data_IF_823534372224
#
_entry.id   IF_823534372224
#
_cell.length_a   1.000
_cell.length_b   1.000
_cell.length_c   1.000
_cell.angle_alpha   90.00
_cell.angle_beta   90.00
_cell.angle_gamma   90.00
#
_symmetry.space_group_name_H-M   'P 1'
#
loop_
_entity.id
_entity.type
_entity.pdbx_description
1 polymer ?
#
# COMPACT_ATOMS: atom_id res chain seq x y z
N UNK A 1 -2.70 33.31 3.22
CA UNK A 1 -3.51 32.84 3.05
C UNK A 1 -4.47 33.78 1.63
N UNK A 2 -3.66 33.98 0.48
CA UNK A 2 -4.16 35.06 -0.16
C UNK A 2 -4.67 34.63 -1.37
N UNK A 3 -4.83 33.58 -1.76
CA UNK A 3 -5.31 32.94 -3.25
C UNK A 3 -6.85 32.07 -3.06
N UNK A 4 -7.22 32.03 -2.08
CA UNK A 4 -8.72 31.93 -2.48
C UNK A 4 -9.88 32.61 -2.58
N UNK A 5 -10.76 32.89 -3.95
CA UNK A 5 -11.73 33.38 -3.75
C UNK A 5 -12.53 33.73 -2.88
N UNK A 6 -13.06 34.84 -2.00
CA UNK A 6 -13.88 35.45 -1.39
C UNK A 6 -14.60 34.56 -1.11
N UNK A 7 -15.57 33.71 -1.77
CA UNK A 7 -16.91 33.27 -1.33
C UNK A 7 -16.51 32.39 -0.25
N UNK A 8 -15.09 31.40 -0.70
CA UNK A 8 -14.79 29.50 -0.48
C UNK A 8 -14.16 30.59 0.87
N UNK A 9 -13.99 31.79 1.02
CA UNK A 9 -13.00 31.96 2.16
C UNK A 9 -14.47 32.33 3.72
N UNK A 10 -15.43 32.95 2.96
CA UNK A 10 -16.50 33.35 3.87
C UNK A 10 -17.23 32.02 3.88
N UNK A 11 -17.41 30.89 3.26
CA UNK A 11 -18.15 29.59 3.26
C UNK A 11 -17.59 28.34 4.57
N UNK A 12 -15.88 28.75 4.55
CA UNK A 12 -15.11 27.50 5.22
C UNK A 12 -14.74 28.47 6.34
N UNK A 13 -14.38 29.56 6.54
CA UNK A 13 -14.09 31.01 7.89
C UNK A 13 -14.91 30.14 8.74
N UNK A 14 -16.57 30.11 8.71
CA UNK A 14 -16.88 29.57 9.63
C UNK A 14 -16.99 28.33 10.46
N UNK A 15 -16.73 26.99 9.51
CA UNK A 15 -16.55 25.75 9.88
C UNK A 15 -15.19 25.54 10.57
N UNK A 16 -13.92 26.05 9.71
CA UNK A 16 -12.85 26.43 10.32
C UNK A 16 -12.69 27.01 11.56
N UNK A 17 -12.95 28.04 12.09
CA UNK A 17 -13.02 28.93 13.67
C UNK A 17 -14.71 27.69 14.32
N UNK A 18 -15.08 27.22 14.03
CA UNK A 18 -16.02 26.14 14.87
C UNK A 18 -15.17 25.07 14.97
N UNK A 19 -14.77 24.11 13.84
CA UNK A 19 -14.15 23.02 13.94
C UNK A 19 -12.36 23.50 15.19
N UNK A 20 -11.94 24.53 15.14
CA UNK A 20 -10.66 24.58 15.60
C UNK A 20 -11.22 25.62 17.37
N UNK A 21 -12.43 26.37 17.26
CA UNK A 21 -12.93 26.60 18.71
C UNK A 21 -13.90 25.93 19.25
N UNK A 22 -14.69 24.73 18.94
CA UNK A 22 -14.41 23.27 19.30
C UNK A 22 -13.75 22.27 18.59
N UNK A 23 -13.00 22.08 19.65
CA UNK A 23 -12.01 21.29 19.72
C UNK A 23 -12.74 20.12 20.45
N UNK A 24 -13.79 19.52 19.62
CA UNK A 24 -14.05 18.24 20.40
C UNK A 24 -13.61 17.04 20.50
N UNK A 25 -12.77 17.01 21.49
CA UNK A 25 -11.79 15.83 21.28
C UNK A 25 -12.99 14.42 21.47
N UNK A 26 -13.87 14.06 21.88
CA UNK A 26 -14.94 12.95 21.32
C UNK A 26 -14.98 12.93 19.87
N UNK A 27 -15.48 13.99 18.89
CA UNK A 27 -15.25 13.48 17.24
C UNK A 27 -13.90 13.10 16.94
N UNK A 28 -13.16 13.60 17.36
CA UNK A 28 -11.77 13.33 17.02
C UNK A 28 -11.36 11.91 17.61
N UNK A 29 -11.55 11.68 18.33
CA UNK A 29 -10.95 10.28 18.75
C UNK A 29 -12.41 9.34 18.58
N UNK A 30 -13.73 9.47 18.40
CA UNK A 30 -14.22 8.61 17.20
C UNK A 30 -13.92 8.33 16.02
N UNK A 31 -13.69 9.62 15.67
CA UNK A 31 -13.24 9.31 13.98
C UNK A 31 -11.83 8.28 13.79
N UNK A 32 -10.60 8.43 14.97
CA UNK A 32 -9.52 8.06 14.83
C UNK A 32 -9.85 6.58 15.14
N UNK A 33 -11.01 6.05 15.99
CA UNK A 33 -11.48 5.08 16.47
C UNK A 33 -12.08 3.93 15.34
N UNK A 34 -13.15 5.03 14.57
CA UNK A 34 -13.91 4.24 13.51
C UNK A 34 -13.07 4.26 12.14
N UNK A 35 -11.61 5.19 11.84
CA UNK A 35 -10.90 5.12 10.98
C UNK A 35 -10.36 3.57 10.89
N UNK A 36 -9.64 3.73 12.08
CA UNK A 36 -8.45 1.71 12.73
C UNK A 36 -9.41 1.51 12.46
N UNK A 37 -10.98 0.94 13.07
CA UNK A 37 -11.93 -0.60 13.18
C UNK A 37 -11.81 -0.74 11.57
N UNK A 38 -12.37 0.15 10.87
CA UNK A 38 -12.48 0.55 9.23
C UNK A 38 -11.08 -0.11 8.48
N UNK A 39 -10.35 0.49 8.46
CA UNK A 39 -8.79 -0.44 8.30
C UNK A 39 -8.01 -1.59 8.75
N UNK A 40 -8.21 -1.76 10.13
CA UNK A 40 -8.19 -3.34 11.08
C UNK A 40 -8.81 -4.20 10.12
N UNK A 41 -10.44 -3.72 10.46
CA UNK A 41 -11.73 -4.75 9.31
C UNK A 41 -10.85 -4.88 7.79
N UNK A 42 -10.70 -3.52 7.20
CA UNK A 42 -9.84 -4.39 5.63
C UNK A 42 -8.65 -5.08 5.58
N UNK A 43 -7.91 -4.78 6.42
CA UNK A 43 -6.30 -5.98 6.66
C UNK A 43 -6.78 -7.24 7.05
N UNK A 44 -7.69 -7.64 8.34
CA UNK A 44 -8.23 -8.59 7.91
C UNK A 44 -8.76 -9.84 7.00
N UNK A 45 -9.57 -8.68 5.53
CA UNK A 45 -9.66 -9.66 4.74
C UNK A 45 -8.53 -10.30 3.88
N UNK A 46 -7.36 -9.02 3.49
CA UNK A 46 -5.70 -9.30 3.08
C UNK A 46 -5.55 -10.29 3.80
N UNK A 47 -5.34 -10.40 5.20
CA UNK A 47 -4.63 -11.45 5.91
C UNK A 47 -5.53 -13.00 5.29
N UNK A 48 -6.77 -13.04 5.40
CA UNK A 48 -7.42 -14.07 4.90
C UNK A 48 -7.09 -14.37 3.63
N UNK A 49 -7.41 -13.07 2.70
CA UNK A 49 -6.70 -14.04 1.81
C UNK A 49 -5.60 -14.77 0.99
N UNK A 50 -4.23 -13.95 2.13
CA UNK A 50 -3.22 -14.47 2.02
C UNK A 50 -2.77 -16.11 2.54
N UNK A 51 -3.64 -16.15 3.78
CA UNK A 51 -3.71 -17.23 4.31
C UNK A 51 -4.33 -18.46 3.21
N UNK A 52 -5.00 -17.92 2.60
CA UNK A 52 -5.65 -19.12 1.26
C UNK A 52 -4.65 -19.24 0.42
N UNK A 53 -3.63 -17.94 -0.12
CA UNK A 53 -2.78 -18.46 -1.07
C UNK A 53 -1.66 -19.29 -0.60
N UNK A 54 -1.13 -19.02 1.08
CA UNK A 54 -0.36 -19.93 1.26
C UNK A 54 -0.66 -20.82 2.06
N UNK A 55 -1.46 -21.52 1.95
CA UNK A 55 -2.24 -22.40 2.35
C UNK A 55 -2.67 -22.84 3.69
N UNK A 56 -2.64 -22.28 4.56
CA UNK A 56 -2.82 -22.11 5.69
C UNK A 56 -4.02 -22.66 5.81
N UNK A 57 -4.20 -24.02 6.59
CA UNK A 57 -5.22 -25.18 7.10
C UNK A 57 -5.86 -24.59 8.34
N UNK A 58 -4.84 -23.87 9.53
CA UNK A 58 -5.27 -23.76 11.12
C UNK A 58 -4.53 -22.24 11.02
N UNK A 59 -5.02 -21.46 11.12
CA UNK A 59 -4.61 -19.58 11.49
C UNK A 59 -4.91 -19.54 13.38
N UNK A 60 -4.53 -18.12 13.12
CA UNK A 60 -4.45 -17.88 14.74
C UNK A 60 -6.26 -17.86 15.53
N UNK A 61 -6.16 -17.80 16.59
CA UNK A 61 -7.18 -17.60 17.58
C UNK A 61 -7.79 -15.94 16.68
N UNK A 62 -9.36 -16.02 17.01
CA UNK A 62 -9.78 -14.58 16.17
C UNK A 62 -9.34 -13.50 16.90
N UNK A 63 -9.59 -13.69 18.14
CA UNK A 63 -8.22 -12.40 19.24
C UNK A 63 -7.14 -11.92 19.07
N UNK A 64 -6.09 -12.94 19.21
CA UNK A 64 -4.77 -12.72 18.72
C UNK A 64 -4.70 -12.25 17.43
N UNK A 65 -5.35 -13.43 16.09
CA UNK A 65 -5.32 -12.48 14.58
C UNK A 65 -5.85 -11.05 14.41
N UNK A 66 -6.82 -10.58 15.37
CA UNK A 66 -7.05 -9.26 15.42
C UNK A 66 -6.42 -8.23 16.00
N UNK A 67 -5.59 -8.67 16.98
CA UNK A 67 -4.11 -7.53 17.95
C UNK A 67 -3.60 -7.51 16.70
N UNK A 68 -2.66 -8.65 16.13
CA UNK A 68 -1.88 -9.01 15.29
C UNK A 68 -2.18 -7.87 13.90
N UNK A 69 -3.03 -8.19 13.85
CA UNK A 69 -3.47 -7.20 12.45
C UNK A 69 -3.71 -5.59 12.56
N UNK A 70 -4.11 -5.30 13.68
CA UNK A 70 -4.20 -4.10 14.35
C UNK A 70 -2.86 -3.29 14.39
N UNK A 71 -1.77 -4.41 15.28
CA UNK A 71 -0.71 -3.73 15.69
C UNK A 71 0.27 -3.50 14.51
N UNK A 72 0.08 -4.48 13.12
CA UNK A 72 0.32 -4.55 11.80
C UNK A 72 0.23 -3.35 10.70
N UNK A 73 -1.49 -3.05 11.45
CA UNK A 73 -1.73 -1.84 10.20
C UNK A 73 -1.43 -0.58 11.11
N UNK A 74 -1.11 -0.67 12.18
CA UNK A 74 -0.54 0.61 12.62
C UNK A 74 1.37 0.98 12.51
N UNK A 75 1.60 -0.23 12.59
CA UNK A 75 3.47 0.00 12.30
C UNK A 75 2.99 0.04 11.00
N UNK A 76 3.37 -0.38 10.35
CA UNK A 76 2.73 -0.43 8.80
C UNK A 76 2.30 0.58 7.80
N UNK A 77 1.15 1.11 8.73
CA UNK A 77 0.51 1.91 7.83
C UNK A 77 0.64 3.54 8.14
N UNK A 78 1.40 3.89 9.44
CA UNK A 78 1.98 4.86 9.76
C UNK A 78 3.94 4.99 9.15
N UNK A 79 4.63 3.80 8.76
CA UNK A 79 5.68 3.38 8.56
C UNK A 79 5.17 4.02 6.61
N UNK A 80 4.77 3.74 6.18
CA UNK A 80 4.28 3.94 4.89
C UNK A 80 3.32 5.23 4.59
N UNK A 81 3.09 5.87 5.55
CA UNK A 81 2.57 7.39 5.81
C UNK A 81 4.17 8.16 5.93
N UNK A 82 4.94 7.61 7.05
CA UNK A 82 6.27 8.60 7.20
C UNK A 82 6.98 8.76 5.93
N UNK A 83 7.16 7.75 5.13
CA UNK A 83 8.02 7.04 4.60
C UNK A 83 7.46 7.95 2.85
N UNK A 84 5.90 8.08 2.72
CA UNK A 84 5.36 8.62 1.32
C UNK A 84 5.64 10.38 2.05
N UNK A 85 5.29 10.45 3.15
CA UNK A 85 5.48 12.22 3.60
C UNK A 85 6.88 12.61 3.34
N UNK A 86 7.74 11.58 3.49
CA UNK A 86 9.16 11.97 3.12
C UNK A 86 9.36 11.97 1.67
N UNK A 87 9.02 10.98 1.07
CA UNK A 87 9.15 11.35 -0.50
C UNK A 87 8.53 12.78 -0.92
N UNK A 88 7.26 12.95 -0.61
CA UNK A 88 6.49 14.29 -1.37
C UNK A 88 7.55 15.43 -0.60
N UNK A 89 8.07 15.45 0.62
CA UNK A 89 8.56 16.71 1.35
C UNK A 89 9.43 16.99 0.72
N UNK A 90 10.57 15.78 0.49
CA UNK A 90 12.19 15.95 0.15
C UNK A 90 11.99 17.20 -0.95
N UNK A 91 11.50 16.96 -2.06
CA UNK A 91 11.69 17.88 -3.11
C UNK A 91 11.48 19.06 -2.62
N UNK A 92 10.73 19.56 -2.03
CA UNK A 92 10.18 21.26 -1.32
C UNK A 92 11.32 21.35 -0.63
N UNK A 93 11.78 20.62 0.56
CA UNK A 93 13.39 20.71 1.26
C UNK A 93 14.30 21.11 0.53
N UNK A 94 14.19 20.38 -0.62
CA UNK A 94 15.67 20.99 -1.69
C UNK A 94 15.23 22.50 -2.25
N UNK A 95 13.91 22.68 -3.24
CA UNK A 95 13.99 23.82 -3.31
C UNK A 95 14.14 24.92 -2.59
N UNK A 96 13.62 24.94 -1.24
CA UNK A 96 13.64 25.77 -0.30
C UNK A 96 15.38 26.04 0.08
N UNK A 97 16.36 24.41 -0.04
CA UNK A 97 17.95 24.64 -0.02
C UNK A 97 18.72 25.67 -1.25
N UNK A 98 18.28 25.43 -2.20
CA UNK A 98 18.15 25.89 -3.99
C UNK A 98 18.12 27.32 -3.64
N UNK A 99 16.81 27.94 -3.03
CA UNK A 99 17.13 28.93 -2.75
C UNK A 99 17.87 29.99 -1.82
N UNK A 100 18.48 29.11 -0.91
CA UNK A 100 19.35 29.50 -0.01
C UNK A 100 20.99 29.61 -0.15
N UNK A 101 21.02 28.60 -1.47
CA UNK A 101 22.58 28.05 -1.25
C UNK A 101 22.65 28.14 -3.24
N UNK A 102 23.87 28.99 -3.67
CA UNK A 102 24.01 29.04 -5.40
C UNK A 102 23.81 28.11 -6.15
N UNK A 103 22.93 28.86 -7.22
CA UNK A 103 22.55 27.53 -7.78
C UNK A 103 23.41 26.11 -8.34
N UNK A 104 23.06 24.92 -8.07
CA UNK A 104 23.83 24.53 -8.93
C UNK A 104 23.27 23.70 -10.21
N UNK A 105 24.14 22.83 -10.85
CA UNK A 105 24.06 23.07 -12.41
C UNK A 105 22.37 22.38 -12.20
N UNK A 106 21.76 22.78 -13.51
CA UNK A 106 20.77 22.36 -13.97
C UNK A 106 19.91 21.01 -14.39
N UNK A 107 21.11 20.15 -14.40
CA UNK A 107 21.09 18.46 -14.58
C UNK A 107 20.50 17.58 -13.23
N UNK A 108 20.04 18.54 -11.98
CA UNK A 108 19.57 17.94 -10.89
C UNK A 108 18.20 17.74 -11.30
N UNK A 109 17.50 18.02 -11.72
CA UNK A 109 15.61 17.93 -11.99
C UNK A 109 15.12 16.61 -12.38
N UNK A 110 15.81 15.93 -13.64
CA UNK A 110 15.80 14.86 -14.33
C UNK A 110 16.25 13.45 -13.11
N UNK A 111 17.41 13.88 -12.85
CA UNK A 111 17.93 12.83 -11.41
C UNK A 111 17.23 12.66 -10.43
N UNK A 112 16.32 14.04 -9.95
CA UNK A 112 15.32 14.10 -8.73
C UNK A 112 13.54 13.26 -9.37
N UNK A 113 13.30 13.08 -10.43
CA UNK A 113 12.41 12.49 -10.87
C UNK A 113 12.37 10.73 -10.75
N UNK A 114 13.78 10.44 -11.75
CA UNK A 114 13.70 9.10 -11.79
C UNK A 114 14.28 8.20 -9.99
N UNK A 115 14.62 9.07 -9.25
CA UNK A 115 14.66 8.63 -8.07
C UNK A 115 13.54 8.58 -7.71
N UNK A 116 12.74 9.43 -7.32
CA UNK A 116 11.09 9.12 -6.86
C UNK A 116 10.55 8.28 -7.26
N UNK A 117 10.08 7.66 -8.84
CA UNK A 117 10.01 6.39 -8.85
C UNK A 117 10.40 5.32 -8.74
N UNK A 118 11.42 5.26 -8.22
CA UNK A 118 11.90 3.97 -7.74
C UNK A 118 12.18 3.97 -6.15
N UNK A 119 11.79 5.07 -5.63
CA UNK A 119 12.09 5.19 -4.10
C UNK A 119 10.06 4.81 -3.90
N UNK A 120 9.50 4.95 -4.69
CA UNK A 120 8.20 4.49 -4.77
C UNK A 120 8.07 3.49 -5.24
N UNK A 121 8.88 2.81 -5.85
CA UNK A 121 8.61 1.48 -6.69
C UNK A 121 9.20 0.51 -5.36
N UNK A 122 9.97 0.66 -4.41
CA UNK A 122 11.00 0.65 -3.38
C UNK A 122 10.69 -0.05 -2.30
N UNK A 123 9.38 1.11 -2.07
CA UNK A 123 7.95 1.28 -0.59
C UNK A 123 7.24 0.26 -1.29
N UNK A 124 7.06 0.21 -2.15
CA UNK A 124 5.59 -0.60 -2.77
C UNK A 124 6.28 -1.69 -2.59
N UNK A 125 7.77 -2.32 -3.00
CA UNK A 125 7.94 -3.83 -2.92
C UNK A 125 8.64 -4.30 -1.21
N UNK A 126 8.87 -2.79 -0.57
CA UNK A 126 9.04 -3.13 0.87
C UNK A 126 7.45 -3.55 1.50
N UNK A 127 6.53 -2.91 1.04
CA UNK A 127 5.22 -2.95 1.45
C UNK A 127 4.48 -4.30 1.36
N UNK A 128 4.73 -4.66 0.11
CA UNK A 128 4.72 -6.01 -0.56
C UNK A 128 4.78 -7.09 0.76
N UNK A 129 6.22 -7.31 0.47
CA UNK A 129 7.28 -7.80 0.98
C UNK A 129 6.58 -8.16 2.88
N UNK A 130 6.58 -6.75 3.34
CA UNK A 130 6.15 -6.85 4.81
C UNK A 130 4.58 -7.52 4.61
N UNK A 131 3.93 -7.15 3.81
CA UNK A 131 2.31 -8.12 4.00
C UNK A 131 2.52 -9.55 3.65
N UNK A 132 3.85 -10.07 2.71
CA UNK A 132 3.64 -11.66 2.70
C UNK A 132 4.36 -12.41 3.73
N UNK A 133 5.59 -11.70 4.35
CA UNK A 133 6.03 -12.25 5.40
C UNK A 133 5.82 -11.76 6.76
N UNK A 134 5.18 -10.49 7.25
CA UNK A 134 4.40 -10.85 8.39
C UNK A 134 3.25 -11.17 8.73
N UNK A 135 1.95 -10.66 7.89
CA UNK A 135 0.56 -10.54 7.99
C UNK A 135 0.12 -12.32 7.65
N UNK A 136 0.35 -13.27 7.08
CA UNK A 136 0.10 -14.80 7.11
C UNK A 136 0.03 -14.97 8.40
N UNK A 137 -0.51 -16.36 9.12
CA UNK A 137 -0.51 -16.86 10.12
C UNK A 137 1.11 -18.35 10.48
N UNK A 138 1.52 -17.84 9.07
CA UNK A 138 2.80 -18.77 9.17
C UNK A 138 4.19 -18.24 9.05
N UNK A 139 5.18 -18.62 10.18
CA UNK A 139 6.47 -17.92 10.03
C UNK A 139 6.74 -17.98 8.32
N UNK A 140 7.68 -17.08 8.03
CA UNK A 140 8.24 -16.50 6.50
C UNK A 140 9.37 -16.17 6.71
N UNK A 141 10.66 -16.57 6.00
CA UNK A 141 11.69 -15.69 6.26
C UNK A 141 11.38 -14.67 5.41
N UNK A 142 11.89 -13.37 5.88
CA UNK A 142 11.99 -12.42 4.37
C UNK A 142 12.25 -12.16 3.13
N UNK A 143 13.95 -13.24 3.35
CA UNK A 143 14.36 -13.74 1.81
C UNK A 143 13.44 -14.47 1.20
N UNK A 144 12.26 -15.48 1.94
CA UNK A 144 11.39 -15.95 0.49
C UNK A 144 10.51 -15.50 0.13
N UNK A 145 10.14 -14.55 0.61
CA UNK A 145 8.64 -13.77 0.14
C UNK A 145 9.21 -12.44 -0.99
N UNK A 146 10.42 -12.02 -0.90
CA UNK A 146 11.19 -10.76 -2.04
C UNK A 146 10.79 -11.24 -3.79
N UNK A 147 10.84 -12.77 -4.33
CA UNK A 147 10.46 -12.96 -5.42
C UNK A 147 8.72 -12.56 -5.87
N UNK A 148 8.01 -12.82 -5.11
CA UNK A 148 6.63 -12.74 -4.91
C UNK A 148 6.25 -10.74 -4.99
N UNK A 149 6.99 -10.59 -4.15
CA UNK A 149 6.66 -8.58 -3.90
C UNK A 149 6.91 -7.98 -4.96
N UNK A 150 8.61 -8.51 -5.15
CA UNK A 150 9.06 -7.79 -6.54
C UNK A 150 7.86 -7.93 -7.70
N UNK A 151 7.48 -9.25 -8.41
CA UNK A 151 6.74 -9.42 -9.24
C UNK A 151 5.43 -8.76 -9.08
N UNK A 152 4.93 -8.79 -7.65
CA UNK A 152 3.78 -8.20 -7.27
C UNK A 152 3.46 -6.72 -7.42
N UNK A 153 4.60 -6.16 -7.09
CA UNK A 153 4.62 -4.56 -7.12
C UNK A 153 4.76 -4.41 -9.03
N UNK A 154 5.87 -5.18 -9.50
CA UNK A 154 5.84 -4.99 -11.02
C UNK A 154 4.43 -4.78 -11.76
N UNK A 155 4.08 -5.84 -10.98
CA UNK A 155 2.31 -6.25 -12.56
C UNK A 155 1.46 -5.13 -11.69
N UNK A 156 1.58 -4.71 -10.32
CA UNK A 156 1.04 -3.84 -10.02
C UNK A 156 0.90 -2.34 -10.49
N UNK A 157 2.32 -1.86 -10.67
CA UNK A 157 2.98 -0.86 -11.68
C UNK A 157 1.69 -0.59 -12.80
N UNK A 158 2.73 -1.97 -13.61
CA UNK A 158 2.23 -1.67 -14.81
C UNK A 158 0.65 -1.74 -15.11
N UNK A 159 -0.64 -2.19 -14.17
CA UNK A 159 -1.69 -2.41 -14.27
C UNK A 159 -2.29 -1.23 -13.73
N UNK A 160 -1.64 -0.43 -12.62
CA UNK A 160 -2.05 1.00 -12.18
C UNK A 160 -1.78 2.03 -13.38
N UNK A 161 -0.95 1.62 -14.53
CA UNK A 161 -0.31 2.52 -15.62
C UNK A 161 -1.35 2.25 -16.62
N UNK A 162 -1.32 1.09 -16.61
CA UNK A 162 -2.87 0.56 -17.52
C UNK A 162 -4.24 1.27 -17.28
N UNK A 163 -4.85 1.11 -15.94
CA UNK A 163 -6.07 1.62 -15.58
C UNK A 163 -5.64 3.31 -15.50
N UNK A 164 -4.76 3.75 -15.42
CA UNK A 164 -4.34 5.29 -15.43
C UNK A 164 -5.09 5.87 -16.84
N UNK A 165 -3.95 4.76 -17.74
CA UNK A 165 -4.07 5.65 -19.30
C UNK A 165 -5.57 5.23 -19.55
N UNK A 166 -6.24 4.18 -19.66
CA UNK A 166 -7.71 3.69 -19.93
C UNK A 166 -8.38 4.61 -19.67
N UNK A 167 -8.52 5.13 -18.25
CA UNK A 167 -9.45 6.14 -17.67
C UNK A 167 -9.05 7.48 -18.48
N UNK A 168 -8.17 8.11 -18.84
CA UNK A 168 -7.84 8.97 -19.56
C UNK A 168 -8.65 8.88 -20.78
N UNK A 169 -8.70 7.80 -21.73
CA UNK A 169 -9.04 7.90 -22.96
C UNK A 169 -10.73 7.75 -22.45
N UNK A 170 -11.03 7.32 -21.47
CA UNK A 170 -12.44 6.91 -20.96
C UNK A 170 -12.93 8.40 -21.03
N UNK A 171 -12.23 9.70 -20.96
CA UNK A 171 -12.80 10.85 -20.12
C UNK A 171 -14.44 11.56 -20.65
N UNK A 172 -14.73 10.88 -21.51
CA UNK A 172 -16.00 11.44 -22.77
C UNK A 172 -17.24 10.28 -21.76
N UNK A 173 -16.81 8.96 -21.39
CA UNK A 173 -17.81 8.16 -20.31
C UNK A 173 -18.03 8.93 -18.94
N UNK A 174 -16.72 9.93 -18.42
CA UNK A 174 -17.33 10.21 -17.14
C UNK A 174 -18.03 11.62 -17.45
N UNK A 175 -18.00 11.93 -18.45
CA UNK A 175 -18.80 13.35 -18.43
C UNK A 175 -20.75 12.67 -18.55
N UNK A 176 -21.02 11.44 -19.06
CA UNK A 176 -22.26 10.98 -19.12
C UNK A 176 -22.24 10.30 -17.40
N UNK A 177 -21.28 9.71 -17.36
CA UNK A 177 -22.19 8.96 -15.95
C UNK A 177 -22.01 9.82 -14.47
N UNK A 178 -20.93 10.79 -14.89
CA UNK A 178 -20.71 11.82 -13.40
C UNK A 178 -20.16 11.13 -12.31
N UNK A 179 -20.51 10.85 -10.84
CA UNK A 179 -19.98 10.77 -9.60
C UNK A 179 -20.13 8.91 -9.86
N UNK A 180 -20.96 8.15 -10.69
CA UNK A 180 -20.87 7.12 -10.82
C UNK A 180 -19.29 6.01 -11.27
N UNK A 181 -18.98 6.93 -12.50
CA UNK A 181 -17.93 6.89 -13.13
C UNK A 181 -16.97 6.82 -12.11
N UNK A 182 -16.37 7.63 -10.84
CA UNK A 182 -15.24 7.66 -10.21
C UNK A 182 -15.64 6.36 -9.08
N UNK A 183 -16.80 5.61 -8.84
CA UNK A 183 -16.93 4.67 -7.70
C UNK A 183 -16.53 3.60 -8.62
N UNK A 184 -16.99 2.94 -9.60
CA UNK A 184 -17.13 2.01 -10.52
C UNK A 184 -15.27 2.10 -10.75
N UNK A 185 -14.25 3.24 -11.25
CA UNK A 185 -12.91 3.41 -11.35
C UNK A 185 -12.27 2.89 -10.58
N UNK A 186 -12.79 3.49 -8.67
CA UNK A 186 -12.05 2.77 -7.48
C UNK A 186 -12.17 1.64 -7.39
N UNK A 187 -13.75 0.88 -7.55
CA UNK A 187 -13.53 -0.78 -7.71
C UNK A 187 -12.87 -1.29 -8.52
N UNK A 188 -12.54 -0.94 -9.56
CA UNK A 188 -11.74 -1.46 -10.87
C UNK A 188 -10.33 -1.60 -10.22
N UNK A 189 -10.34 0.06 -9.78
CA UNK A 189 -8.26 -0.17 -9.14
C UNK A 189 -8.42 -1.04 -7.92
N UNK A 190 -9.33 -1.40 -7.35
CA UNK A 190 -9.10 -1.80 -5.72
C UNK A 190 -9.16 -3.33 -6.12
N UNK A 191 -9.97 -3.91 -7.19
CA UNK A 191 -9.85 -5.19 -7.62
C UNK A 191 -8.53 -5.18 -8.43
N UNK A 192 -7.85 -4.79 -9.17
CA UNK A 192 -6.85 -4.72 -9.89
C UNK A 192 -5.74 -5.02 -8.31
N UNK A 193 -5.85 -4.06 -7.61
CA UNK A 193 -4.92 -4.26 -5.98
C UNK A 193 -4.74 -4.94 -5.59
N UNK A 194 -5.85 -5.90 -5.25
CA UNK A 194 -6.22 -6.94 -4.50
C UNK A 194 -5.84 -8.29 -5.14
N UNK A 195 -5.76 -8.16 -6.80
CA UNK A 195 -5.41 -9.52 -7.54
C UNK A 195 -4.05 -9.75 -7.68
N UNK A 196 -3.13 -8.48 -8.16
CA UNK A 196 -1.52 -8.52 -8.23
C UNK A 196 -0.85 -8.68 -6.35
N UNK A 197 -1.97 -8.20 -5.60
CA UNK A 197 -1.30 -8.43 -3.91
C UNK A 197 -1.70 -10.06 -3.75
N UNK A 198 -2.29 -10.79 -4.48
CA UNK A 198 -2.69 -12.32 -4.82
C UNK A 198 -1.91 -13.05 -5.00
N UNK A 199 -1.70 -12.80 -6.46
CA UNK A 199 -1.17 -12.93 -7.52
C UNK A 199 0.56 -13.17 -7.03
N UNK A 200 0.89 -12.24 -6.28
CA UNK A 200 2.40 -11.98 -5.77
C UNK A 200 2.43 -13.41 -4.37
N UNK A 201 1.45 -13.51 -3.37
CA UNK A 201 1.52 -14.41 -2.78
C UNK A 201 1.46 -15.29 -3.10
N UNK A 202 0.40 -16.00 -4.44
CA UNK A 202 0.54 -17.39 -4.97
C UNK A 202 1.91 -17.82 -5.58
N UNK A 203 2.34 -16.72 -6.24
CA UNK A 203 4.26 -16.94 -6.47
C UNK A 203 4.53 -17.59 -5.88
N UNK A 204 4.82 -16.54 -4.53
CA UNK A 204 5.35 -17.10 -3.06
C UNK A 204 4.71 -18.34 -2.30
N UNK A 205 3.72 -18.47 -2.65
CA UNK A 205 2.95 -20.31 -2.23
C UNK A 205 3.92 -20.74 -3.37
N UNK A 206 3.64 -21.37 -4.58
CA UNK A 206 4.46 -22.36 -5.55
C UNK A 206 5.67 -22.32 -5.07
N UNK A 207 6.29 -21.52 -5.10
CA UNK A 207 8.10 -21.47 -5.04
C UNK A 207 8.30 -22.60 -3.82
N UNK A 208 7.54 -22.43 -2.29
CA UNK A 208 7.57 -22.68 -1.80
C UNK A 208 7.25 -24.21 -1.54
N UNK A 209 5.97 -24.49 -1.93
CA UNK A 209 5.84 -25.92 -2.66
C UNK A 209 7.05 -26.91 -3.14
N UNK A 210 7.47 -26.15 -4.39
CA UNK A 210 8.52 -26.50 -5.00
C UNK A 210 9.45 -26.83 -4.19
N UNK A 211 10.20 -26.33 -3.44
CA UNK A 211 10.88 -26.57 -2.72
C UNK A 211 10.76 -27.65 -1.54
N UNK A 212 9.75 -28.02 -0.95
CA UNK A 212 9.56 -28.80 0.35
C UNK A 212 9.95 -30.07 -0.70
N UNK A 213 8.43 -30.03 -2.02
CA UNK A 213 8.77 -31.31 -2.37
C UNK A 213 9.76 -32.12 -3.17
N UNK A 214 11.18 -31.16 -3.77
CA UNK A 214 12.71 -31.42 -3.58
C UNK A 214 13.03 -32.15 -2.57
N UNK A 215 13.13 -31.12 -1.29
CA UNK A 215 13.55 -32.26 -0.12
C UNK A 215 12.79 -33.30 0.07
N UNK A 216 11.73 -33.48 0.13
CA UNK A 216 11.39 -35.12 0.30
C UNK A 216 11.36 -36.21 -0.35
N UNK A 217 11.50 -35.97 -2.20
CA UNK A 217 11.80 -36.61 -3.35
C UNK A 217 13.38 -37.07 -2.60
N UNK A 218 14.43 -36.08 -1.93
CA UNK A 218 16.21 -36.48 -1.92
C UNK A 218 16.06 -37.48 -0.84
N UNK A 219 15.01 -37.15 0.79
CA UNK A 219 14.96 -37.64 1.91
C UNK A 219 14.43 -39.00 1.35
N UNK A 220 13.27 -39.54 0.30
CA UNK A 220 13.10 -40.55 0.34
C UNK A 220 14.60 -41.54 -0.64
N UNK A 221 14.89 -41.38 -1.70
CA UNK A 221 15.89 -41.72 -1.69
C UNK A 221 17.41 -41.87 -0.99
N UNK A 222 17.87 -40.97 -0.38
CA UNK A 222 18.60 -41.49 0.58
C UNK A 222 18.40 -42.87 1.38
N UNK A 223 16.88 -42.94 1.72
CA UNK A 223 17.07 -44.13 2.47
C UNK A 223 16.16 -45.41 2.14
N UNK A 224 16.66 -45.90 1.01
CA UNK A 224 16.54 -46.92 0.47
C UNK A 224 18.23 -47.33 0.34
N UNK A 225 18.06 -48.68 0.92
CA UNK A 225 19.40 -50.02 1.09
C UNK A 225 19.58 -50.45 -0.38
N UNK A 226 20.62 -50.43 -0.89
CA UNK A 226 20.73 -51.12 -2.21
C UNK A 226 20.94 -52.41 -1.58
#
# INVERSE_FOLDING_TARGET
MGYAPQVVRDAMEPVIKQVLAQRNQALLTIGVVVTLWTASSGMQAVRSALNRAYGVRRGLPFWKARIKVTVFTVIVGGGVLLAFSSVVVMPYVWQILEDNVQPGPRTLPMLLGSVRYGVAFLTLAVLYALLYGWLPDMRQRFLTVLPGALIGATLWVAAAATLSYTLRTAGNLTLIYGSFAGIVATLVFLYISASTLIFGAEINGAIRRAKRGETMATASDAGRPS
#
